data_IF_663929216039
#
_entry.id   IF_663929216039
#
_cell.length_a   1.000
_cell.length_b   1.000
_cell.length_c   1.000
_cell.angle_alpha   90.00
_cell.angle_beta   90.00
_cell.angle_gamma   90.00
#
_symmetry.space_group_name_H-M   'P 1'
#
loop_
_entity.id
_entity.type
_entity.pdbx_description
1 polymer ?
#
# COMPACT_ATOMS: atom_id res chain seq x y z
N UNK A 1 -25.64 39.58 30.37
CA UNK A 1 -25.75 38.38 29.34
C UNK A 1 -25.92 39.27 28.41
N UNK A 2 -25.76 38.79 26.75
CA UNK A 2 -26.46 39.20 25.63
C UNK A 2 -27.36 38.22 25.38
N UNK A 3 -28.28 38.42 24.96
CA UNK A 3 -29.37 37.57 24.54
C UNK A 3 -28.75 36.58 23.20
N UNK A 4 -29.22 35.03 23.47
CA UNK A 4 -29.03 34.09 22.57
C UNK A 4 -29.39 34.24 21.16
N UNK A 5 -29.26 35.17 20.63
CA UNK A 5 -30.19 35.51 19.16
C UNK A 5 -30.57 34.01 18.77
N UNK A 6 -31.73 33.68 17.93
CA UNK A 6 -32.16 32.58 17.29
C UNK A 6 -31.82 32.72 16.04
N UNK A 7 -30.77 31.58 15.55
CA UNK A 7 -29.93 31.54 14.48
C UNK A 7 -30.47 30.19 13.92
N UNK A 8 -31.73 29.73 12.77
CA UNK A 8 -32.05 29.24 11.90
C UNK A 8 -31.27 28.57 11.61
N UNK A 9 -29.85 29.40 10.77
CA UNK A 9 -28.48 28.24 10.13
C UNK A 9 -27.82 27.53 11.42
N UNK A 10 -27.87 27.59 12.49
CA UNK A 10 -27.42 26.93 13.73
C UNK A 10 -29.16 25.89 14.51
N UNK A 11 -29.94 26.11 14.34
CA UNK A 11 -30.77 25.46 14.90
C UNK A 11 -31.68 24.43 14.12
N UNK A 12 -31.64 24.59 12.34
CA UNK A 12 -32.09 23.44 11.76
C UNK A 12 -30.68 22.89 11.19
N UNK A 13 -29.86 23.04 10.92
CA UNK A 13 -28.60 22.54 10.60
C UNK A 13 -28.26 21.02 11.00
N UNK A 14 -28.52 20.33 10.06
CA UNK A 14 -27.67 18.61 10.51
C UNK A 14 -26.85 18.99 11.25
N UNK A 15 -26.34 18.47 12.67
CA UNK A 15 -25.13 18.73 14.17
C UNK A 15 -24.27 17.77 13.16
N UNK A 16 -22.84 19.17 12.95
CA UNK A 16 -21.12 18.09 12.15
C UNK A 16 -21.05 16.31 12.75
N UNK A 17 -21.21 16.20 14.23
CA UNK A 17 -21.24 15.04 14.12
C UNK A 17 -22.24 13.75 13.00
N UNK A 18 -23.51 14.21 13.29
CA UNK A 18 -24.72 13.31 12.03
C UNK A 18 -24.29 13.42 10.83
N UNK A 19 -23.41 14.73 10.58
CA UNK A 19 -23.39 14.84 8.86
C UNK A 19 -22.20 14.21 8.96
N UNK A 20 -21.46 14.21 9.70
CA UNK A 20 -20.10 13.27 9.26
C UNK A 20 -20.06 11.90 9.13
N UNK A 21 -21.46 11.02 9.65
CA UNK A 21 -21.82 10.05 9.82
C UNK A 21 -22.19 9.73 7.77
N UNK A 22 -22.50 10.57 7.15
CA UNK A 22 -22.67 10.42 5.70
C UNK A 22 -21.74 10.82 5.13
N UNK A 23 -20.42 10.02 5.45
CA UNK A 23 -19.14 9.46 5.08
C UNK A 23 -19.27 8.96 3.53
N UNK A 24 -18.07 8.83 2.63
CA UNK A 24 -18.28 7.33 1.57
C UNK A 24 -18.54 6.41 1.98
N UNK A 25 -19.87 5.72 1.48
CA UNK A 25 -20.17 4.17 1.59
C UNK A 25 -19.64 3.39 0.45
N UNK A 26 -18.31 3.47 0.12
CA UNK A 26 -18.78 2.61 -1.47
C UNK A 26 -19.63 1.19 -1.85
N UNK A 27 -19.61 0.37 -0.90
CA UNK A 27 -20.65 -0.64 -0.65
C UNK A 27 -20.07 -1.81 -1.65
N UNK A 28 -18.94 -2.07 -1.20
CA UNK A 28 -17.87 -3.00 -1.86
C UNK A 28 -19.01 -4.59 -1.60
N UNK A 29 -18.71 -5.44 -2.54
CA UNK A 29 -19.02 -6.43 -2.18
C UNK A 29 -17.74 -7.00 -1.55
N UNK A 30 -18.49 -8.27 -0.56
CA UNK A 30 -17.12 -8.95 -0.02
C UNK A 30 -16.52 -9.94 -0.81
N UNK A 31 -15.03 -10.33 -0.54
CA UNK A 31 -14.12 -10.96 -1.24
C UNK A 31 -14.38 -12.07 -1.76
N UNK A 32 -15.33 -12.94 -0.54
CA UNK A 32 -15.73 -14.31 -0.84
C UNK A 32 -16.94 -14.13 -1.39
N UNK A 33 -17.96 -13.27 -1.78
CA UNK A 33 -19.21 -13.25 -2.66
C UNK A 33 -18.29 -13.13 -4.25
N UNK A 34 -17.62 -12.37 -4.19
CA UNK A 34 -16.74 -11.09 -5.02
C UNK A 34 -15.97 -12.89 -6.43
N UNK A 35 -15.26 -13.07 -5.50
CA UNK A 35 -14.74 -14.94 -5.76
C UNK A 35 -15.88 -15.74 -6.61
N UNK A 36 -16.74 -16.09 -5.81
CA UNK A 36 -17.84 -16.71 -6.65
C UNK A 36 -18.61 -16.51 -7.86
N UNK A 37 -18.44 -14.49 -7.79
CA UNK A 37 -19.43 -14.14 -9.11
C UNK A 37 -18.33 -14.13 -10.22
N UNK A 38 -16.73 -13.78 -9.72
CA UNK A 38 -15.85 -14.03 -10.73
C UNK A 38 -16.22 -15.59 -11.40
N UNK A 39 -15.70 -16.39 -10.34
CA UNK A 39 -15.96 -18.31 -10.87
C UNK A 39 -17.00 -18.10 -11.90
N UNK A 40 -18.09 -17.18 -11.33
CA UNK A 40 -19.34 -18.08 -11.99
C UNK A 40 -19.42 -17.56 -13.34
N UNK A 41 -18.56 -16.21 -13.52
CA UNK A 41 -18.84 -15.46 -14.94
C UNK A 41 -17.19 -15.91 -16.00
N UNK A 42 -16.28 -16.62 -15.32
CA UNK A 42 -15.35 -17.21 -15.89
C UNK A 42 -16.01 -18.61 -16.47
N UNK A 43 -16.89 -19.49 -16.01
CA UNK A 43 -17.56 -20.39 -16.10
C UNK A 43 -19.09 -20.93 -16.79
N UNK A 44 -19.37 -19.42 -16.84
CA UNK A 44 -20.76 -19.80 -17.60
C UNK A 44 -21.00 -20.52 -18.99
N UNK A 45 -21.99 -20.98 -18.85
CA UNK A 45 -22.22 -22.19 -19.84
C UNK A 45 -23.64 -21.80 -20.29
N UNK A 46 -24.09 -22.20 -21.41
CA UNK A 46 -25.55 -22.38 -21.75
C UNK A 46 -26.53 -22.56 -20.56
N UNK A 47 -26.25 -23.46 -20.07
CA UNK A 47 -27.31 -23.95 -19.33
C UNK A 47 -27.67 -23.05 -17.83
N UNK A 48 -26.80 -22.23 -17.87
CA UNK A 48 -27.45 -21.23 -16.77
C UNK A 48 -27.82 -20.05 -17.44
N UNK A 49 -27.94 -20.19 -18.68
CA UNK A 49 -28.75 -19.08 -19.52
C UNK A 49 -30.46 -19.35 -19.28
N UNK A 50 -30.98 -20.43 -18.99
CA UNK A 50 -32.39 -21.04 -18.89
C UNK A 50 -32.90 -21.08 -17.88
N UNK A 51 -33.84 -19.87 -17.73
CA UNK A 51 -34.96 -19.40 -16.86
C UNK A 51 -36.53 -20.06 -17.62
N UNK A 52 -36.23 -21.61 -17.69
CA UNK A 52 -37.91 -22.44 -18.05
C UNK A 52 -37.56 -23.29 -19.15
N UNK A 53 -38.93 -23.24 -19.46
CA UNK A 53 -38.74 -23.82 -20.94
C UNK A 53 -38.08 -23.08 -22.32
N UNK A 54 -37.74 -22.42 -22.49
CA UNK A 54 -37.50 -20.86 -23.74
C UNK A 54 -36.16 -21.20 -23.73
N UNK A 55 -35.68 -21.39 -24.88
CA UNK A 55 -34.47 -20.65 -25.44
C UNK A 55 -34.29 -19.37 -25.10
N UNK A 56 -32.32 -19.34 -24.69
CA UNK A 56 -32.06 -18.23 -24.05
C UNK A 56 -32.42 -16.79 -25.32
N UNK A 57 -32.59 -15.65 -24.78
CA UNK A 57 -32.65 -14.57 -25.88
C UNK A 57 -31.39 -13.50 -26.40
N UNK A 58 -29.99 -14.16 -25.60
CA UNK A 58 -29.10 -13.57 -26.17
C UNK A 58 -28.37 -14.98 -26.78
N UNK A 59 -26.98 -14.98 -26.84
CA UNK A 59 -26.01 -16.65 -26.98
C UNK A 59 -25.08 -15.97 -26.16
N UNK A 60 -24.56 -17.59 -25.93
CA UNK A 60 -23.46 -17.33 -24.66
C UNK A 60 -22.51 -16.58 -24.61
N UNK A 61 -21.70 -16.46 -25.86
CA UNK A 61 -20.63 -15.62 -26.25
C UNK A 61 -21.00 -14.32 -25.62
N UNK A 62 -22.34 -12.90 -25.92
CA UNK A 62 -22.77 -12.03 -25.82
C UNK A 62 -22.39 -12.02 -23.96
N UNK A 63 -23.53 -12.80 -23.50
CA UNK A 63 -23.70 -12.93 -22.12
C UNK A 63 -22.10 -13.20 -21.05
N UNK A 64 -21.34 -13.92 -21.83
CA UNK A 64 -19.55 -14.35 -21.42
C UNK A 64 -19.53 -12.66 -21.62
N UNK A 65 -19.62 -11.90 -22.75
CA UNK A 65 -18.58 -10.53 -22.82
C UNK A 65 -19.13 -9.63 -22.16
N UNK A 66 -20.44 -9.47 -21.68
CA UNK A 66 -20.79 -8.87 -20.88
C UNK A 66 -20.84 -9.51 -19.31
N UNK A 67 -20.77 -10.11 -19.16
CA UNK A 67 -20.17 -10.73 -17.24
C UNK A 67 -19.02 -10.35 -17.55
N UNK A 68 -17.64 -10.38 -18.24
CA UNK A 68 -16.44 -10.04 -18.12
C UNK A 68 -16.18 -8.48 -17.72
N UNK A 69 -17.00 -8.25 -18.55
CA UNK A 69 -16.80 -6.43 -19.11
C UNK A 69 -17.37 -6.04 -17.51
N UNK A 70 -18.38 -6.53 -16.98
CA UNK A 70 -18.97 -6.23 -15.12
C UNK A 70 -18.50 -6.72 -14.41
N UNK A 71 -17.39 -8.28 -14.43
CA UNK A 71 -16.48 -8.12 -13.43
C UNK A 71 -15.49 -7.64 -13.26
N UNK A 72 -14.56 -7.22 -14.57
CA UNK A 72 -13.30 -7.27 -14.54
C UNK A 72 -12.70 -5.61 -15.06
N UNK A 73 -14.01 -4.64 -16.03
CA UNK A 73 -13.55 -3.29 -16.04
C UNK A 73 -14.26 -2.50 -15.47
N UNK A 74 -14.97 -2.71 -14.31
CA UNK A 74 -15.77 -1.65 -13.02
C UNK A 74 -16.27 -0.63 -14.16
N UNK A 75 -17.38 -0.71 -15.22
CA UNK A 75 -17.70 0.21 -15.78
C UNK A 75 -19.04 0.10 -15.58
N UNK A 76 -19.49 1.70 -15.48
CA UNK A 76 -21.19 2.11 -15.11
C UNK A 76 -22.11 1.69 -16.13
N UNK A 77 -23.17 0.80 -15.80
CA UNK A 77 -24.29 0.38 -16.90
C UNK A 77 -24.80 1.50 -18.18
N UNK A 78 -24.48 3.23 -17.43
CA UNK A 78 -24.37 3.55 -19.38
C UNK A 78 -23.56 3.51 -20.08
N UNK A 79 -21.94 3.06 -19.40
CA UNK A 79 -20.43 2.94 -20.30
C UNK A 79 -20.95 1.69 -21.14
N UNK A 80 -21.36 0.91 -19.97
CA UNK A 80 -21.25 -1.30 -20.54
C UNK A 80 -22.02 -1.17 -22.11
N UNK A 81 -23.49 -0.41 -21.44
CA UNK A 81 -24.50 -0.58 -22.95
C UNK A 81 -24.26 0.75 -24.24
N UNK A 82 -23.26 1.16 -24.35
CA UNK A 82 -22.77 2.10 -25.02
C UNK A 82 -21.35 1.68 -25.74
N UNK A 83 -20.84 0.53 -25.18
CA UNK A 83 -19.32 0.40 -25.77
C UNK A 83 -19.93 -0.15 -27.64
N UNK A 84 -18.64 0.08 -28.13
CA UNK A 84 -18.84 0.28 -29.41
C UNK A 84 -18.37 -0.66 -29.90
N UNK A 85 -18.22 -1.59 -31.33
CA UNK A 85 -17.93 -2.86 -32.06
C UNK A 85 -16.21 -2.35 -32.18
N UNK A 86 -15.39 -3.21 -32.17
CA UNK A 86 -14.08 -2.66 -31.93
C UNK A 86 -13.17 -2.01 -30.86
N UNK A 87 -14.20 -1.75 -29.70
CA UNK A 87 -13.11 -1.19 -28.29
C UNK A 87 -12.37 -1.73 -27.91
N UNK A 88 -11.76 -2.84 -28.05
CA UNK A 88 -10.63 -3.33 -27.46
C UNK A 88 -9.52 -3.69 -28.57
N UNK A 89 -8.36 -3.06 -27.90
CA UNK A 89 -7.09 -3.44 -28.74
C UNK A 89 -5.83 -3.97 -27.56
N UNK A 90 -5.28 -5.00 -28.46
CA UNK A 90 -4.48 -6.04 -27.79
C UNK A 90 -3.01 -5.11 -27.56
N UNK A 91 -2.22 -5.13 -26.74
CA UNK A 91 -0.80 -5.16 -26.58
C UNK A 91 -0.26 -5.59 -27.07
N UNK A 92 0.70 -5.41 -28.48
CA UNK A 92 1.11 -6.67 -28.94
C UNK A 92 2.22 -6.56 -28.87
N UNK A 93 3.11 -5.63 -28.55
CA UNK A 93 4.66 -5.76 -28.02
C UNK A 93 5.06 -5.52 -26.50
N UNK A 94 6.37 -6.21 -26.19
CA UNK A 94 6.73 -6.07 -25.16
C UNK A 94 6.79 -4.64 -24.50
N UNK A 95 5.88 -3.64 -23.54
CA UNK A 95 6.22 -2.22 -22.85
C UNK A 95 7.22 -1.95 -21.54
N UNK A 96 8.45 -1.18 -22.35
CA UNK A 96 9.08 -0.61 -21.26
C UNK A 96 8.42 0.73 -20.58
N UNK A 97 8.19 0.13 -19.01
CA UNK A 97 7.82 0.94 -18.30
C UNK A 97 9.10 2.27 -17.75
N UNK A 98 9.13 3.32 -18.70
CA UNK A 98 10.33 4.19 -18.82
C UNK A 98 10.52 4.72 -17.25
N UNK A 99 9.58 5.07 -16.68
CA UNK A 99 9.94 4.95 -14.79
C UNK A 99 10.16 4.48 -13.78
N UNK A 100 9.98 3.05 -14.08
CA UNK A 100 10.30 1.98 -13.18
C UNK A 100 11.13 1.60 -14.21
N UNK A 101 11.55 0.75 -14.99
CA UNK A 101 12.55 0.01 -15.92
C UNK A 101 12.05 -1.48 -15.99
N UNK A 102 10.61 -1.79 -15.78
CA UNK A 102 10.17 -2.87 -15.73
C UNK A 102 9.55 -3.05 -16.91
N UNK A 103 9.33 -4.01 -17.51
CA UNK A 103 8.78 -4.54 -18.88
C UNK A 103 7.45 -5.00 -18.93
N UNK A 104 5.96 -4.67 -19.23
CA UNK A 104 5.21 -5.07 -19.22
C UNK A 104 4.98 -6.46 -20.53
N UNK A 105 5.19 -7.47 -20.19
CA UNK A 105 4.70 -8.58 -21.47
C UNK A 105 3.97 -8.37 -22.33
N UNK A 106 4.33 -8.59 -23.46
CA UNK A 106 2.86 -8.91 -24.46
C UNK A 106 1.47 -9.78 -23.92
N UNK A 107 0.55 -8.80 -24.29
CA UNK A 107 -0.62 -9.42 -23.45
C UNK A 107 -0.99 -9.03 -22.21
N UNK A 108 0.33 -8.73 -21.53
CA UNK A 108 -0.47 -8.20 -20.04
C UNK A 108 -2.03 -7.70 -19.91
N UNK A 109 -1.79 -6.82 -20.48
CA UNK A 109 -3.26 -6.11 -20.63
C UNK A 109 -4.33 -6.05 -21.95
N UNK A 110 -5.66 -6.11 -22.09
CA UNK A 110 -5.58 -5.34 -22.78
C UNK A 110 -6.39 -3.73 -22.69
N UNK A 111 -6.51 -3.37 -23.67
CA UNK A 111 -6.95 -1.78 -23.75
C UNK A 111 -8.52 -1.71 -23.90
N UNK A 112 -9.20 -1.13 -23.53
CA UNK A 112 -10.34 -0.70 -23.65
C UNK A 112 -10.80 0.68 -23.86
N UNK A 113 -11.44 0.90 -24.98
CA UNK A 113 -12.09 2.20 -25.41
C UNK A 113 -13.33 2.10 -24.67
N UNK A 114 -13.48 3.40 -23.62
CA UNK A 114 -14.70 3.81 -23.27
C UNK A 114 -15.40 4.93 -23.67
N UNK A 115 -16.78 5.31 -23.85
CA UNK A 115 -17.64 6.18 -24.16
C UNK A 115 -17.35 7.29 -23.77
N UNK A 116 -17.73 8.18 -24.02
CA UNK A 116 -17.93 10.07 -23.26
C UNK A 116 -19.11 9.38 -21.93
N UNK A 117 -18.36 9.29 -20.66
CA UNK A 117 -18.91 9.32 -19.03
C UNK A 117 -19.66 10.40 -18.73
N UNK A 118 -20.41 10.12 -16.86
CA UNK A 118 -21.10 11.35 -16.88
C UNK A 118 -20.40 12.40 -16.78
N UNK A 119 -18.93 12.59 -16.70
CA UNK A 119 -18.29 13.81 -16.21
C UNK A 119 -17.53 13.81 -16.84
N UNK A 120 -16.73 13.02 -17.77
CA UNK A 120 -15.85 13.06 -18.07
C UNK A 120 -15.70 12.72 -20.03
N UNK A 121 -14.92 12.69 -21.00
CA UNK A 121 -14.84 12.58 -22.25
C UNK A 121 -14.77 11.14 -22.22
N UNK A 122 -14.55 10.28 -23.29
CA UNK A 122 -14.05 9.06 -24.34
C UNK A 122 -12.54 9.13 -23.16
N UNK A 123 -12.22 7.56 -22.92
CA UNK A 123 -11.13 7.29 -22.49
C UNK A 123 -10.58 6.11 -22.62
N UNK A 124 -9.47 5.82 -22.76
CA UNK A 124 -8.94 4.35 -22.72
C UNK A 124 -8.19 3.80 -21.36
N UNK A 125 -8.64 2.88 -21.13
CA UNK A 125 -7.80 2.17 -20.12
C UNK A 125 -7.46 0.62 -20.27
N UNK A 126 -6.28 -0.07 -19.08
CA UNK A 126 -6.13 -0.89 -19.47
C UNK A 126 -7.44 -1.89 -18.55
N UNK A 127 -7.21 -3.41 -19.15
CA UNK A 127 -8.20 -4.31 -18.05
C UNK A 127 -7.75 -5.93 -18.56
N UNK A 128 -8.01 -6.75 -17.61
CA UNK A 128 -7.75 -8.10 -17.86
C UNK A 128 -8.01 -8.62 -19.20
N UNK A 129 -6.81 -9.47 -19.84
CA UNK A 129 -6.85 -10.11 -21.22
C UNK A 129 -8.08 -11.16 -21.01
N UNK A 130 -8.79 -11.48 -20.47
CA UNK A 130 -9.95 -12.31 -19.99
C UNK A 130 -11.16 -11.37 -20.37
N UNK A 131 -11.11 -9.94 -20.71
CA UNK A 131 -12.00 -8.85 -21.29
C UNK A 131 -11.81 -8.88 -22.70
N UNK A 132 -10.85 -8.92 -23.15
CA UNK A 132 -10.28 -8.82 -24.83
C UNK A 132 -10.97 -10.06 -25.14
N UNK A 133 -10.33 -11.51 -24.83
CA UNK A 133 -10.61 -12.56 -25.24
C UNK A 133 -12.16 -12.71 -25.11
N UNK A 134 -13.10 -12.01 -24.23
CA UNK A 134 -14.67 -12.54 -24.11
C UNK A 134 -15.08 -11.67 -25.05
N UNK A 135 -14.89 -10.26 -25.18
CA UNK A 135 -14.85 -9.47 -26.51
C UNK A 135 -14.91 -9.93 -27.72
N UNK A 136 -13.79 -10.20 -28.05
CA UNK A 136 -13.55 -10.99 -29.50
C UNK A 136 -13.96 -12.05 -29.41
N UNK A 137 -14.65 -13.02 -28.77
CA UNK A 137 -15.02 -14.12 -29.02
C UNK A 137 -17.10 -13.75 -29.31
N UNK A 138 -17.21 -12.65 -28.79
CA UNK A 138 -18.62 -12.28 -29.10
C UNK A 138 -18.35 -11.97 -30.29
N UNK A 139 -17.55 -10.64 -30.72
CA UNK A 139 -17.45 -10.19 -32.07
C UNK A 139 -17.11 -10.93 -33.00
N UNK A 140 -16.50 -11.92 -32.82
CA UNK A 140 -16.59 -13.33 -34.15
C UNK A 140 -17.92 -13.98 -34.13
N UNK A 141 -18.31 -14.10 -33.59
CA UNK A 141 -20.28 -14.88 -33.91
C UNK A 141 -21.19 -13.77 -34.31
N UNK A 142 -20.69 -12.57 -33.79
CA UNK A 142 -21.68 -11.52 -33.82
C UNK A 142 -22.59 -11.06 -35.19
N UNK A 143 -24.08 -10.80 -35.20
CA UNK A 143 -24.42 -11.14 -36.28
C UNK A 143 -24.42 -9.19 -36.78
N UNK A 144 -24.01 -9.38 -38.27
CA UNK A 144 -24.37 -8.02 -38.61
C UNK A 144 -26.04 -7.49 -38.39
N UNK A 145 -25.75 -6.27 -38.14
CA UNK A 145 -27.06 -5.48 -37.38
C UNK A 145 -26.78 -3.92 -37.83
N UNK A 146 -27.72 -3.61 -37.72
CA UNK A 146 -27.43 -2.29 -38.41
C UNK A 146 -27.19 -1.04 -37.04
N UNK A 147 -26.77 0.43 -37.48
CA UNK A 147 -26.08 1.25 -36.16
C UNK A 147 -26.91 1.67 -36.01
N UNK A 148 -26.75 2.96 -34.52
CA UNK A 148 -27.60 3.25 -34.01
C UNK A 148 -27.01 4.44 -33.37
N UNK A 149 -28.24 5.41 -32.81
CA UNK A 149 -27.82 6.98 -32.54
C UNK A 149 -27.13 6.82 -31.02
N UNK A 150 -25.65 6.89 -30.69
CA UNK A 150 -25.55 6.99 -28.74
C UNK A 150 -25.99 8.24 -28.65
N UNK A 151 -27.42 8.00 -27.77
CA UNK A 151 -27.73 9.42 -27.15
C UNK A 151 -27.21 10.38 -25.99
N UNK A 152 -25.44 10.46 -26.47
CA UNK A 152 -24.76 10.79 -25.19
C UNK A 152 -24.14 11.60 -26.11
N UNK A 153 -23.76 11.43 -27.33
CA UNK A 153 -22.63 12.03 -28.46
C UNK A 153 -23.69 12.65 -29.95
N UNK A 154 -24.64 11.89 -29.98
CA UNK A 154 -25.38 12.27 -31.80
C UNK A 154 -24.42 11.31 -32.36
N UNK A 155 -23.81 10.90 -32.17
CA UNK A 155 -23.15 9.40 -33.49
C UNK A 155 -23.72 8.72 -33.76
N UNK A 156 -23.48 8.06 -34.98
CA UNK A 156 -24.32 6.99 -35.23
C UNK A 156 -23.21 5.61 -35.06
N UNK A 157 -23.52 4.65 -34.49
CA UNK A 157 -22.36 3.82 -34.15
C UNK A 157 -23.15 2.48 -34.03
N UNK A 158 -22.07 1.26 -34.57
CA UNK A 158 -22.56 0.03 -34.18
C UNK A 158 -21.87 -0.36 -32.38
N UNK A 159 -22.97 -0.45 -31.97
CA UNK A 159 -22.75 -1.00 -30.64
C UNK A 159 -22.03 -2.41 -30.53
N UNK A 160 -21.33 -3.04 -29.53
CA UNK A 160 -20.87 -3.92 -29.20
C UNK A 160 -22.02 -4.89 -28.99
N UNK A 161 -22.56 -4.53 -28.21
CA UNK A 161 -23.62 -5.41 -27.02
C UNK A 161 -25.16 -5.02 -28.17
N UNK A 162 -25.32 -5.46 -29.16
CA UNK A 162 -26.91 -5.51 -30.13
C UNK A 162 -26.80 -7.06 -30.58
N UNK A 163 -28.14 -7.43 -30.09
CA UNK A 163 -28.40 -8.74 -30.52
C UNK A 163 -30.10 -8.48 -31.35
N UNK A 164 -30.34 -9.20 -32.75
CA UNK A 164 -31.74 -9.02 -33.29
C UNK A 164 -32.28 -7.43 -34.02
N UNK A 165 -31.16 -6.40 -33.96
CA UNK A 165 -30.99 -5.39 -34.37
C UNK A 165 -31.49 -4.44 -32.80
N UNK A 166 -31.38 -5.08 -31.68
CA UNK A 166 -32.07 -4.27 -30.21
C UNK A 166 -30.40 -4.02 -29.71
N UNK A 167 -30.10 -2.98 -29.43
CA UNK A 167 -29.20 -2.40 -28.00
C UNK A 167 -29.39 -3.01 -26.60
N UNK A 168 -28.23 -3.62 -26.05
CA UNK A 168 -28.66 -3.86 -24.80
C UNK A 168 -29.52 -2.76 -23.79
N UNK A 169 -29.98 -3.05 -23.09
CA UNK A 169 -30.98 -2.38 -21.91
C UNK A 169 -30.18 -2.45 -20.53
N UNK A 170 -29.92 -1.18 -19.71
CA UNK A 170 -29.08 -1.24 -18.46
C UNK A 170 -30.01 -2.10 -17.60
N UNK A 171 -31.05 -2.50 -17.70
CA UNK A 171 -31.55 -3.13 -16.97
C UNK A 171 -31.65 -4.64 -16.75
N UNK A 172 -31.35 -4.91 -18.20
CA UNK A 172 -30.71 -6.80 -18.40
C UNK A 172 -29.75 -6.61 -17.34
N UNK A 173 -28.70 -5.96 -16.77
CA UNK A 173 -27.70 -6.07 -16.63
C UNK A 173 -27.86 -6.47 -14.85
N UNK A 174 -28.49 -5.44 -14.15
CA UNK A 174 -29.39 -5.93 -12.71
C UNK A 174 -30.30 -7.07 -12.19
N UNK A 175 -31.53 -6.93 -13.51
CA UNK A 175 -32.51 -7.88 -13.57
C UNK A 175 -32.55 -8.94 -14.47
N UNK A 176 -30.89 -9.82 -15.44
CA UNK A 176 -31.27 -11.01 -15.70
C UNK A 176 -29.61 -11.25 -15.54
N UNK A 177 -28.54 -10.52 -15.96
CA UNK A 177 -26.98 -11.23 -15.44
C UNK A 177 -26.34 -11.24 -14.20
N UNK A 178 -27.04 -10.19 -13.36
CA UNK A 178 -26.35 -10.22 -11.94
C UNK A 178 -27.56 -11.41 -11.46
N UNK A 179 -28.35 -12.12 -11.54
CA UNK A 179 -29.23 -12.66 -10.62
C UNK A 179 -28.84 -14.28 -11.29
N UNK A 180 -28.50 -14.49 -12.83
CA UNK A 180 -27.66 -15.59 -13.32
C UNK A 180 -26.37 -15.73 -12.79
N UNK A 181 -25.43 -14.58 -12.75
CA UNK A 181 -24.15 -15.08 -12.06
C UNK A 181 -24.03 -15.48 -10.55
N UNK A 182 -25.24 -14.86 -9.64
CA UNK A 182 -25.69 -15.15 -8.31
C UNK A 182 -25.98 -16.25 -8.34
N UNK A 183 -26.83 -16.74 -9.09
CA UNK A 183 -27.61 -18.20 -9.18
C UNK A 183 -26.69 -19.50 -9.45
N UNK A 184 -25.88 -19.28 -10.37
CA UNK A 184 -24.25 -19.73 -10.83
C UNK A 184 -23.55 -20.10 -9.69
N UNK A 185 -23.23 -18.72 -9.01
CA UNK A 185 -21.95 -18.36 -7.94
C UNK A 185 -23.24 -19.14 -6.63
N UNK A 186 -24.03 -19.66 -5.81
CA UNK A 186 -24.79 -19.79 -5.06
C UNK A 186 -24.49 -19.15 -4.32
N UNK A 187 -24.87 -17.34 -4.37
CA UNK A 187 -24.86 -16.53 -3.40
C UNK A 187 -26.34 -15.79 -3.52
N UNK A 188 -26.48 -15.10 -2.44
CA UNK A 188 -27.83 -14.06 -2.36
C UNK A 188 -27.70 -13.13 -3.15
N UNK A 189 -28.78 -12.68 -3.96
CA UNK A 189 -29.14 -11.58 -4.47
C UNK A 189 -28.84 -10.14 -3.73
N UNK A 190 -28.50 -10.30 -2.48
CA UNK A 190 -28.58 -9.77 -1.26
C UNK A 190 -27.49 -9.69 -0.30
N UNK A 191 -26.36 -8.53 0.02
CA UNK A 191 -25.77 -9.11 1.82
C UNK A 191 -25.94 -8.41 2.28
N UNK A 192 -25.00 -7.80 3.69
CA UNK A 192 -25.00 -7.07 4.87
C UNK A 192 -24.99 -5.58 4.05
N UNK A 193 -24.60 -5.38 2.72
CA UNK A 193 -24.61 -4.12 2.10
C UNK A 193 -26.19 -3.62 1.10
N UNK A 194 -26.75 -4.81 1.48
CA UNK A 194 -28.12 -4.64 0.58
C UNK A 194 -27.66 -5.28 -0.78
N UNK A 195 -29.05 -5.06 -2.19
CA UNK A 195 -28.71 -5.78 -3.77
C UNK A 195 -27.30 -5.84 -3.88
N UNK A 196 -26.56 -6.33 -4.77
CA UNK A 196 -25.85 -6.60 -5.92
C UNK A 196 -26.63 -5.72 -7.14
N UNK A 197 -25.72 -5.19 -7.46
CA UNK A 197 -26.00 -4.28 -8.59
C UNK A 197 -24.66 -3.86 -9.13
N UNK A 198 -24.87 -3.45 -10.52
CA UNK A 198 -23.93 -3.04 -11.66
C UNK A 198 -23.31 -1.42 -11.01
N UNK A 199 -23.82 -1.00 -10.24
CA UNK A 199 -22.78 0.17 -9.84
C UNK A 199 -21.60 -0.81 -8.68
N UNK A 200 -22.00 -1.40 -7.98
CA UNK A 200 -21.51 -2.19 -7.12
C UNK A 200 -19.85 -3.21 -7.59
N UNK A 201 -19.82 -3.44 -8.35
CA UNK A 201 -18.80 -3.83 -9.31
C UNK A 201 -17.43 -2.96 -9.20
N UNK A 202 -17.69 -1.71 -9.42
CA UNK A 202 -17.12 -0.91 -10.01
C UNK A 202 -16.46 0.05 -8.72
N UNK A 203 -17.37 -0.32 -7.48
CA UNK A 203 -16.32 -0.10 -6.23
C UNK A 203 -15.99 -1.10 -5.52
N UNK A 204 -16.07 -2.21 -5.84
CA UNK A 204 -15.48 -3.57 -5.68
C UNK A 204 -14.31 -3.70 -5.97
N UNK A 205 -14.15 -3.67 -7.22
CA UNK A 205 -12.80 -3.86 -7.87
C UNK A 205 -11.57 -2.50 -7.85
N UNK A 206 -12.52 -1.28 -7.70
CA UNK A 206 -11.78 0.37 -7.52
C UNK A 206 -10.89 0.27 -5.87
N UNK A 207 -11.72 -0.69 -4.87
CA UNK A 207 -11.30 -1.06 -3.47
C UNK A 207 -10.86 -2.09 -3.66
N UNK A 208 -10.31 -3.05 -4.43
CA UNK A 208 -9.62 -3.87 -4.20
C UNK A 208 -8.22 -3.68 -4.80
N UNK A 209 -8.31 -2.86 -6.19
CA UNK A 209 -6.90 -2.14 -6.53
C UNK A 209 -6.01 -1.16 -6.03
N UNK A 210 -6.83 -0.55 -4.71
CA UNK A 210 -6.11 0.12 -3.96
C UNK A 210 -5.70 -0.43 -2.89
N UNK A 211 -6.06 -1.63 -2.73
CA UNK A 211 -5.60 -2.98 -1.38
C UNK A 211 -5.28 -3.69 -1.88
N UNK A 212 -4.80 -3.75 -2.60
CA UNK A 212 -3.60 -4.85 -2.92
C UNK A 212 -1.82 -4.02 -3.18
N UNK A 213 -1.29 -5.37 -3.22
CA UNK A 213 0.42 -5.56 -2.57
C UNK A 213 1.23 -4.39 -3.58
N UNK A 214 1.03 -4.11 -4.42
CA UNK A 214 1.20 -2.97 -5.14
C UNK A 214 0.17 -2.46 -5.61
N UNK A 215 -0.03 -1.01 -4.54
CA UNK A 215 -1.50 -0.85 -5.01
C UNK A 215 -1.55 0.77 -6.12
N UNK A 216 -3.01 1.01 -7.28
CA UNK A 216 -2.77 2.00 -7.65
C UNK A 216 -3.07 2.54 -6.71
N UNK A 217 -2.68 4.16 -7.13
CA UNK A 217 -3.22 5.16 -6.29
C UNK A 217 -4.23 6.13 -6.80
N UNK A 218 -4.78 6.81 -5.66
CA UNK A 218 -6.29 7.43 -5.79
C UNK A 218 -6.51 7.86 -7.34
N UNK A 219 -5.00 8.86 -7.91
CA UNK A 219 -5.03 9.35 -9.11
C UNK A 219 -5.24 7.99 -10.15
N UNK A 220 -4.95 7.48 -10.09
CA UNK A 220 -4.41 6.29 -11.29
C UNK A 220 -6.09 5.66 -11.37
N UNK A 221 -6.73 5.25 -10.45
CA UNK A 221 -7.85 4.59 -9.92
C UNK A 221 -8.95 5.80 -10.82
N UNK A 222 -8.53 7.39 -10.37
CA UNK A 222 -8.91 8.54 -10.81
C UNK A 222 -9.84 8.21 -12.51
N UNK A 223 -8.05 8.02 -13.25
CA UNK A 223 -7.88 7.65 -14.65
C UNK A 223 -8.86 6.71 -15.01
N UNK A 224 -8.25 5.44 -14.34
CA UNK A 224 -9.01 4.07 -15.13
C UNK A 224 -10.61 3.95 -14.66
N UNK A 225 -11.42 4.50 -13.17
CA UNK A 225 -12.85 4.87 -13.13
C UNK A 225 -13.32 6.46 -14.32
N UNK A 226 -12.63 6.58 -15.20
CA UNK A 226 -12.81 8.04 -16.42
C UNK A 226 -13.35 9.47 -15.28
N UNK A 227 -13.05 9.27 -13.74
CA UNK A 227 -13.10 10.27 -13.01
C UNK A 227 -12.76 11.37 -13.50
N UNK A 228 -13.53 12.47 -13.22
CA UNK A 228 -12.86 14.07 -13.21
C UNK A 228 -12.22 15.09 -11.90
N UNK A 229 -13.02 13.80 -11.01
CA UNK A 229 -12.29 14.29 -9.33
C UNK A 229 -12.22 13.44 -8.38
N UNK A 230 -10.43 13.71 -7.45
CA UNK A 230 -10.08 12.63 -6.82
C UNK A 230 -11.23 12.04 -5.52
N UNK A 231 -12.01 13.71 -5.56
CA UNK A 231 -13.79 13.11 -4.13
C UNK A 231 -14.35 12.53 -5.11
N UNK A 232 -14.51 12.12 -5.77
CA UNK A 232 -15.68 11.45 -6.79
C UNK A 232 -14.95 9.77 -6.83
N UNK A 233 -13.38 9.87 -6.60
CA UNK A 233 -13.01 8.06 -6.77
C UNK A 233 -13.20 8.24 -5.15
N UNK A 234 -12.62 8.87 -4.34
CA UNK A 234 -12.95 8.29 -2.75
C UNK A 234 -14.83 7.84 -2.81
N UNK A 235 -15.30 8.16 -3.19
CA UNK A 235 -16.83 7.13 -3.12
C UNK A 235 -16.99 5.92 -3.86
N UNK A 236 -15.54 5.27 -4.11
CA UNK A 236 -15.87 4.02 -4.94
C UNK A 236 -14.48 3.30 -4.05
N UNK A 237 -13.91 3.74 -2.67
CA UNK A 237 -12.53 3.13 -2.21
C UNK A 237 -12.81 2.81 -0.96
N UNK A 238 -12.80 1.87 -0.58
CA UNK A 238 -12.41 1.96 0.89
C UNK A 238 -11.00 1.33 1.73
N UNK A 239 -10.51 2.45 2.57
CA UNK A 239 -9.11 1.93 3.09
C UNK A 239 -9.00 1.13 3.64
N UNK A 240 -8.19 -0.02 3.81
CA UNK A 240 -8.49 -1.33 4.85
C UNK A 240 -7.02 -0.76 6.09
N UNK A 241 -7.68 -1.43 7.54
CA UNK A 241 -6.59 -0.70 8.69
C UNK A 241 -5.31 -1.55 8.35
N UNK A 242 -5.19 -2.45 7.76
CA UNK A 242 -4.12 -3.59 7.20
C UNK A 242 -3.39 -2.45 6.35
N UNK A 243 -3.68 -2.03 5.34
CA UNK A 243 -3.21 -1.46 4.54
C UNK A 243 -2.51 0.25 5.02
N UNK A 244 -3.75 0.96 5.97
CA UNK A 244 -3.36 1.99 6.43
C UNK A 244 -2.14 1.77 7.82
N UNK A 245 -1.89 0.72 8.49
CA UNK A 245 -0.93 0.54 9.55
C UNK A 245 0.36 0.08 8.74
N UNK A 246 0.25 -1.02 7.28
CA UNK A 246 1.82 -1.02 6.52
C UNK A 246 1.97 0.38 6.00
N UNK A 247 1.48 1.59 5.35
CA UNK A 247 1.80 2.22 4.61
C UNK A 247 2.05 3.59 5.72
N UNK A 248 1.91 3.38 6.99
CA UNK A 248 2.53 4.13 8.59
C UNK A 248 3.82 3.73 8.71
N UNK A 249 3.83 2.48 8.72
CA UNK A 249 5.38 1.31 8.92
C UNK A 249 6.14 1.77 8.06
N UNK A 250 5.84 1.54 6.66
CA UNK A 250 6.57 1.90 5.43
C UNK A 250 6.95 3.22 5.47
N UNK A 251 6.18 4.37 6.17
CA UNK A 251 6.86 5.52 6.25
C UNK A 251 7.64 5.78 6.98
N UNK A 252 8.11 5.05 8.07
CA UNK A 252 9.23 5.09 8.73
C UNK A 252 9.07 5.79 9.47
N UNK A 253 7.86 6.79 9.88
CA UNK A 253 7.72 8.26 10.48
C UNK A 253 8.51 8.28 12.31
N UNK A 254 8.85 7.36 12.85
CA UNK A 254 9.58 7.64 14.08
C UNK A 254 11.01 7.28 14.02
N UNK A 255 11.09 6.48 13.32
CA UNK A 255 12.55 6.26 13.02
C UNK A 255 13.52 7.54 11.56
N UNK A 256 12.72 7.98 10.84
CA UNK A 256 13.33 9.12 10.31
C UNK A 256 13.50 10.31 11.44
N UNK A 257 12.29 10.41 12.10
CA UNK A 257 12.53 11.45 13.06
C UNK A 257 13.58 11.51 14.22
N UNK A 258 13.47 10.41 14.75
CA UNK A 258 14.58 9.76 15.64
C UNK A 258 16.22 9.92 15.12
N UNK A 259 16.15 9.74 13.49
CA UNK A 259 17.52 10.00 13.28
C UNK A 259 17.61 11.73 13.03
N UNK A 260 16.70 12.28 13.14
CA UNK A 260 16.55 14.23 12.71
C UNK A 260 16.85 14.64 14.52
N UNK A 261 16.77 13.75 15.35
CA UNK A 261 16.88 13.72 16.91
C UNK A 261 18.00 12.98 17.81
N UNK A 262 18.71 12.06 16.75
CA UNK A 262 20.36 11.57 17.04
C UNK A 262 21.35 13.30 17.23
N UNK A 263 21.08 13.67 18.39
CA UNK A 263 21.40 15.14 18.74
C UNK A 263 22.94 14.34 19.78
N UNK A 264 24.03 14.53 20.33
CA UNK A 264 24.19 13.79 21.89
C UNK A 264 24.30 15.67 22.83
N UNK A 265 23.32 15.49 23.76
CA UNK A 265 23.24 16.53 24.44
C UNK A 265 24.73 16.58 25.45
N UNK A 266 25.29 17.19 25.41
CA UNK A 266 25.88 17.43 27.21
C UNK A 266 25.08 18.18 27.67
N UNK A 267 24.25 17.10 28.74
CA UNK A 267 23.69 18.07 29.88
C UNK A 267 24.31 18.79 30.73
N UNK A 268 25.72 18.04 31.24
CA UNK A 268 26.75 19.22 32.57
C UNK A 268 27.01 20.48 31.99
N UNK A 269 27.14 20.32 31.08
CA UNK A 269 27.66 21.89 29.56
C UNK A 269 26.07 22.67 29.91
N UNK A 270 25.06 22.03 29.99
CA UNK A 270 23.68 23.08 29.98
C UNK A 270 23.36 23.30 31.63
N UNK A 271 23.67 22.29 32.43
CA UNK A 271 23.68 22.72 33.82
C UNK A 271 24.53 23.74 34.60
N UNK A 272 25.72 23.41 34.15
CA UNK A 272 27.00 24.10 34.73
C UNK A 272 26.73 25.58 34.50
N UNK A 273 26.35 26.18 33.46
CA UNK A 273 26.70 27.20 32.84
C UNK A 273 27.53 27.27 32.04
N UNK A 274 28.08 26.22 31.47
CA UNK A 274 29.58 26.39 30.33
C UNK A 274 28.73 26.62 29.14
N UNK A 275 27.62 25.84 28.52
CA UNK A 275 27.02 26.32 27.43
C UNK A 275 26.63 28.20 27.34
N UNK A 276 26.59 29.01 28.20
CA UNK A 276 26.22 30.24 28.77
C UNK A 276 27.65 30.68 28.51
N UNK A 277 28.88 29.95 29.01
CA UNK A 277 30.49 30.71 28.47
C UNK A 277 30.72 29.91 26.96
N UNK A 278 29.87 29.80 26.17
CA UNK A 278 29.81 29.51 24.70
C UNK A 278 30.42 27.82 24.26
N UNK A 279 30.82 26.84 25.10
CA UNK A 279 31.11 25.87 25.09
C UNK A 279 29.72 25.04 24.24
N UNK A 280 29.89 23.83 23.61
CA UNK A 280 29.24 23.29 22.61
C UNK A 280 28.69 22.36 23.69
N UNK A 281 27.28 22.43 23.77
CA UNK A 281 26.62 21.41 24.51
C UNK A 281 25.00 20.42 23.27
N UNK A 282 24.90 20.87 22.24
CA UNK A 282 24.62 20.31 21.25
C UNK A 282 25.69 19.57 20.18
N UNK A 283 25.54 18.28 19.77
CA UNK A 283 26.52 17.99 19.30
C UNK A 283 25.54 16.56 18.01
N UNK A 284 26.01 16.89 16.58
CA UNK A 284 24.81 16.49 15.62
C UNK A 284 25.83 15.71 15.38
N UNK A 285 25.23 14.23 15.09
CA UNK A 285 25.97 12.95 14.97
C UNK A 285 26.47 12.93 13.24
N UNK A 286 27.41 13.15 12.42
CA UNK A 286 27.87 13.03 10.87
C UNK A 286 28.14 11.79 10.80
N UNK A 287 28.38 9.97 11.35
CA UNK A 287 28.96 9.53 11.17
C UNK A 287 30.23 9.28 11.28
N UNK A 288 31.14 10.20 11.06
CA UNK A 288 32.71 10.35 11.16
C UNK A 288 33.03 11.37 11.63
N UNK A 289 32.04 12.52 12.07
CA UNK A 289 32.07 13.20 13.56
C UNK A 289 31.25 13.97 13.92
N UNK A 290 31.39 14.62 14.88
CA UNK A 290 30.16 15.07 15.68
C UNK A 290 30.21 17.10 15.40
N UNK A 291 29.28 17.55 14.86
CA UNK A 291 28.93 19.33 14.36
C UNK A 291 28.44 19.69 15.84
N UNK A 292 29.34 20.41 16.19
CA UNK A 292 28.89 21.21 17.32
C UNK A 292 28.10 22.91 16.87
N UNK A 293 27.84 23.49 15.66
CA UNK A 293 27.44 24.21 14.87
C UNK A 293 25.71 24.39 15.51
N UNK A 294 25.01 25.08 16.19
CA UNK A 294 23.99 25.44 16.73
C UNK A 294 22.87 25.40 15.89
N UNK A 295 23.20 25.69 14.67
CA UNK A 295 22.72 25.90 13.59
C UNK A 295 22.59 24.98 12.49
N UNK A 296 23.08 23.89 12.93
CA UNK A 296 23.21 22.86 11.79
C UNK A 296 22.27 22.55 10.54
N UNK A 297 21.04 22.94 11.20
CA UNK A 297 19.79 23.67 11.21
C UNK A 297 19.81 24.05 9.67
N UNK A 298 20.42 25.71 9.50
CA UNK A 298 20.98 25.90 8.31
C UNK A 298 22.48 26.08 7.21
N UNK A 299 23.51 24.90 7.73
CA UNK A 299 24.18 24.80 7.54
C UNK A 299 24.47 24.99 5.87
N UNK A 300 25.43 25.73 5.30
CA UNK A 300 25.44 25.34 3.68
C UNK A 300 26.33 24.26 3.11
N UNK A 301 27.12 23.51 4.35
CA UNK A 301 28.10 22.76 4.43
C UNK A 301 28.00 21.44 5.03
N UNK A 302 26.56 21.07 5.09
CA UNK A 302 26.30 19.83 5.41
C UNK A 302 26.57 18.89 5.23
N UNK A 303 27.03 18.87 3.46
CA UNK A 303 27.54 17.89 3.22
C UNK A 303 29.50 17.58 2.60
N UNK A 304 29.89 18.48 3.02
CA UNK A 304 31.44 18.77 3.35
C UNK A 304 32.37 18.93 4.64
N UNK A 305 31.29 18.45 5.74
CA UNK A 305 31.90 19.45 7.49
C UNK A 305 32.92 18.17 8.08
N UNK A 306 33.39 17.69 7.34
CA UNK A 306 34.80 16.56 7.45
C UNK A 306 35.96 17.41 7.18
N UNK A 307 35.93 19.08 7.21
CA UNK A 307 37.09 20.18 6.69
C UNK A 307 36.65 21.53 7.69
N UNK A 308 35.66 21.19 8.42
CA UNK A 308 34.79 22.46 9.18
C UNK A 308 35.44 22.73 10.84
N UNK A 309 35.43 23.49 10.97
CA UNK A 309 36.33 23.78 12.27
C UNK A 309 35.30 23.37 13.54
N UNK A 310 33.86 23.43 13.53
CA UNK A 310 32.72 22.62 14.17
C UNK A 310 32.77 20.84 13.55
N UNK A 311 33.58 20.30 13.26
CA UNK A 311 33.40 18.85 12.89
C UNK A 311 34.57 18.33 13.98
N UNK A 312 34.21 17.83 15.15
CA UNK A 312 34.60 16.94 15.97
C UNK A 312 34.83 15.60 15.64
N UNK A 313 36.05 14.75 14.98
CA UNK A 313 36.43 13.50 14.59
C UNK A 313 35.96 12.73 15.76
N UNK A 314 35.41 11.57 15.37
CA UNK A 314 35.33 10.17 16.31
C UNK A 314 36.22 9.82 16.86
N UNK A 315 37.44 9.58 16.35
CA UNK A 315 38.79 9.15 17.02
C UNK A 315 39.12 10.17 18.13
N UNK A 316 38.68 11.14 17.60
CA UNK A 316 38.81 12.33 19.29
C UNK A 316 39.06 11.47 20.52
N UNK A 317 39.57 11.70 21.39
CA UNK A 317 39.36 11.43 22.76
C UNK A 317 38.38 12.30 23.54
N UNK A 318 37.71 13.89 22.72
CA UNK A 318 36.53 14.06 22.98
C UNK A 318 35.47 13.80 22.68
N UNK A 319 35.13 13.06 21.98
CA UNK A 319 33.98 12.27 20.74
C UNK A 319 33.57 11.31 21.63
N UNK A 320 34.91 10.40 22.04
CA UNK A 320 35.19 9.49 22.92
C UNK A 320 34.66 9.42 24.24
N UNK A 321 34.96 10.68 24.41
CA UNK A 321 34.43 10.60 26.08
C UNK A 321 32.70 11.22 25.96
N UNK A 322 32.46 11.80 24.99
CA UNK A 322 30.82 11.92 24.59
C UNK A 322 29.94 11.12 24.33
N UNK A 323 30.24 10.14 23.45
CA UNK A 323 29.82 9.31 23.32
C UNK A 323 29.62 8.04 24.30
N UNK A 324 30.72 7.83 25.47
CA UNK A 324 30.90 7.12 26.67
C UNK A 324 29.63 8.10 27.14
N UNK A 325 29.70 9.14 27.23
CA UNK A 325 28.68 9.79 28.43
C UNK A 325 27.20 9.35 28.29
N UNK A 326 27.18 9.93 26.72
CA UNK A 326 25.34 9.30 26.30
C UNK A 326 25.55 8.34 26.65
N UNK A 327 26.26 6.97 26.08
CA UNK A 327 25.86 5.81 26.38
C UNK A 327 25.82 4.96 27.68
N UNK A 328 26.35 6.12 29.01
CA UNK A 328 25.91 5.79 30.38
C UNK A 328 25.04 6.45 30.87
N UNK A 329 24.31 7.71 30.74
CA UNK A 329 23.20 7.91 30.73
C UNK A 329 22.12 7.22 30.20
N UNK A 330 22.40 6.15 28.89
CA UNK A 330 21.51 5.32 28.44
C UNK A 330 21.50 4.31 29.39
N UNK A 331 22.28 3.69 30.05
CA UNK A 331 22.61 2.54 30.77
C UNK A 331 21.70 2.97 32.14
N UNK A 332 21.91 4.21 32.53
CA UNK A 332 21.16 4.80 33.86
C UNK A 332 19.69 5.15 33.88
N UNK A 333 19.30 5.30 32.19
CA UNK A 333 17.60 5.20 32.14
C UNK A 333 16.97 4.23 32.12
N UNK A 334 17.43 2.72 31.85
CA UNK A 334 17.14 1.46 31.80
C UNK A 334 17.39 0.23 32.38
N UNK A 335 18.52 0.30 32.98
CA UNK A 335 19.60 -0.47 33.30
C UNK A 335 19.48 -0.19 35.36
N UNK A 336 18.99 -0.58 35.82
CA UNK A 336 19.33 -1.01 37.80
C UNK A 336 20.74 -0.99 37.65
N UNK A 337 21.66 -0.19 37.88
CA UNK A 337 23.26 -0.30 38.39
C UNK A 337 23.16 -0.58 39.88
N UNK A 338 24.14 -1.16 40.08
CA UNK A 338 24.24 -1.42 41.58
C UNK A 338 25.23 -0.29 41.64
N UNK A 339 25.27 0.22 43.10
CA UNK A 339 26.05 1.08 43.74
C UNK A 339 27.25 1.77 43.53
N UNK A 340 27.94 0.16 43.70
CA UNK A 340 29.73 0.79 42.46
C UNK A 340 29.56 1.27 41.42
N UNK A 341 28.71 0.63 40.24
CA UNK A 341 28.44 1.07 38.74
C UNK A 341 28.18 2.21 39.08
N UNK A 342 26.97 3.00 39.82
CA UNK A 342 26.91 4.36 39.85
C UNK A 342 27.57 4.96 39.99
N UNK A 343 28.44 4.51 41.54
CA UNK A 343 30.19 6.22 41.81
C UNK A 343 30.89 5.97 40.67
N UNK A 344 31.02 4.89 39.81
CA UNK A 344 31.67 5.11 38.87
C UNK A 344 31.07 5.81 37.23
N UNK A 345 29.76 5.95 37.21
CA UNK A 345 29.31 6.72 36.24
C UNK A 345 29.21 8.50 36.74
N UNK A 346 29.14 8.15 37.86
CA UNK A 346 29.12 9.91 38.79
C UNK A 346 30.15 10.20 38.82
N UNK A 347 31.60 9.65 38.73
CA UNK A 347 32.78 9.99 38.23
C UNK A 347 33.48 10.15 39.80
N UNK A 348 33.03 9.79 40.63
CA UNK A 348 33.75 9.54 42.41
C UNK A 348 34.55 8.56 42.41
N UNK A 349 34.59 7.43 41.26
CA UNK A 349 35.30 6.00 41.25
C UNK A 349 36.28 5.95 39.96
N UNK A 350 37.70 5.21 39.59
CA UNK A 350 37.58 4.55 38.70
C UNK A 350 37.23 3.56 38.39
N UNK A 351 37.29 3.48 36.85
CA UNK A 351 36.91 1.92 36.09
C UNK A 351 37.09 1.02 36.86
N UNK A 352 38.79 0.85 37.31
CA UNK A 352 39.72 -0.40 37.79
C UNK A 352 38.82 -0.91 39.05
N UNK A 353 37.76 0.02 39.55
CA UNK A 353 37.11 -0.57 41.09
C UNK A 353 35.86 -1.41 41.08
N UNK A 354 35.22 -1.45 39.95
CA UNK A 354 34.66 -2.60 39.54
C UNK A 354 35.05 -4.06 38.85
N UNK A 355 36.64 -4.06 38.92
CA UNK A 355 37.41 -5.21 38.32
C UNK A 355 38.04 -5.52 39.29
N UNK A 356 37.34 -7.24 40.42
CA UNK A 356 38.64 -7.47 41.49
C UNK A 356 39.28 -8.26 40.46
N UNK A 357 40.84 -8.37 41.01
CA UNK A 357 41.92 -9.33 40.31
C UNK A 357 41.28 -10.53 40.00
N UNK A 358 41.88 -10.76 39.16
CA UNK A 358 41.49 -11.88 38.14
C UNK A 358 41.66 -13.35 38.53
N UNK A 359 41.26 -13.72 39.63
CA UNK A 359 42.26 -14.30 40.34
C UNK A 359 41.17 -15.95 41.52
N UNK A 360 39.69 -15.29 41.87
CA UNK A 360 39.08 -15.75 42.52
C UNK A 360 37.75 -16.45 41.64
N UNK A 361 37.81 -15.97 40.43
CA UNK A 361 35.91 -16.97 39.86
C UNK A 361 36.54 -17.14 39.01
N UNK A 362 36.50 -19.12 39.26
CA UNK A 362 36.71 -19.74 37.91
C UNK A 362 35.65 -21.15 39.03
N UNK A 363 33.92 -20.76 38.83
CA UNK A 363 33.09 -21.34 39.28
C UNK A 363 32.34 -22.43 37.43
N UNK A 364 32.44 -23.25 37.09
CA UNK A 364 31.81 -23.73 36.00
C UNK A 364 29.97 -23.29 35.86
N UNK A 365 30.15 -22.90 35.24
CA UNK A 365 28.31 -22.50 35.11
C UNK A 365 27.68 -24.06 34.81
N UNK A 366 27.08 -24.76 35.58
CA UNK A 366 25.94 -25.51 35.73
C UNK A 366 24.36 -25.31 34.60
N UNK A 367 24.57 -25.45 33.44
CA UNK A 367 23.42 -25.57 32.41
C UNK A 367 22.20 -26.54 32.74
N UNK A 368 21.07 -26.51 34.10
CA UNK A 368 20.03 -27.12 34.33
C UNK A 368 19.51 -27.98 33.03
N UNK A 369 18.93 -29.15 32.66
CA UNK A 369 18.86 -29.69 31.90
C UNK A 369 17.36 -29.69 32.12
N UNK A 370 16.78 -29.13 31.22
CA UNK A 370 15.09 -29.64 30.94
C UNK A 370 15.27 -30.04 29.73
N UNK A 371 14.34 -31.56 29.09
CA UNK A 371 14.27 -32.81 28.42
C UNK A 371 13.02 -32.60 27.51
N UNK A 372 13.69 -32.71 26.56
CA UNK A 372 12.57 -33.45 25.76
C UNK A 372 13.53 -33.61 24.41
N UNK A 373 12.86 -34.71 23.53
CA UNK A 373 13.39 -34.88 22.13
C UNK A 373 14.58 -35.88 21.69
N UNK A 374 14.46 -37.12 21.54
CA UNK A 374 15.66 -37.81 20.73
C UNK A 374 14.88 -38.19 19.56
N UNK A 375 15.47 -38.64 18.61
CA UNK A 375 16.76 -38.14 18.01
C UNK A 375 16.58 -37.72 16.48
N UNK A 376 17.86 -37.05 16.03
CA UNK A 376 18.15 -37.23 14.82
C UNK A 376 19.80 -37.58 13.94
N UNK A 377 19.97 -38.30 13.28
CA UNK A 377 21.46 -39.63 12.92
C UNK A 377 22.45 -38.69 13.33
N UNK A 378 23.65 -38.88 14.06
CA UNK A 378 24.95 -38.72 13.55
C UNK A 378 25.42 -39.12 11.88
N UNK A 379 26.53 -39.14 11.60
CA UNK A 379 28.42 -38.89 11.20
C UNK A 379 28.76 -38.23 10.48
N UNK A 380 29.86 -38.02 10.39
CA UNK A 380 30.85 -37.36 10.93
C UNK A 380 32.32 -36.95 10.80
N UNK A 381 33.27 -36.65 11.46
CA UNK A 381 34.86 -36.19 11.33
C UNK A 381 35.08 -35.12 10.37
N UNK A 382 36.29 -33.86 11.08
CA UNK A 382 37.40 -34.29 11.58
C UNK A 382 37.92 -33.37 10.01
N UNK A 383 38.98 -32.52 9.59
CA UNK A 383 39.92 -31.62 10.76
C UNK A 383 40.58 -30.70 9.89
N UNK A 384 41.41 -29.67 10.29
CA UNK A 384 42.63 -29.48 11.25
C UNK A 384 43.22 -28.23 11.04
N UNK A 385 44.09 -28.33 12.40
CA UNK A 385 45.10 -27.48 12.92
C UNK A 385 45.90 -26.30 12.12
N UNK A 386 46.48 -25.30 12.73
CA UNK A 386 47.07 -24.26 12.94
C UNK A 386 48.58 -24.42 12.04
N UNK A 387 49.19 -23.61 11.21
CA UNK A 387 50.87 -23.19 11.38
C UNK A 387 51.17 -21.70 11.26
N UNK A 388 51.27 -20.66 11.85
CA UNK A 388 52.83 -21.04 12.82
C UNK A 388 54.18 -20.95 12.28
N UNK A 389 55.19 -20.26 11.81
CA UNK A 389 55.34 -18.65 12.48
C UNK A 389 55.68 -18.17 11.42
N UNK A 390 55.74 -17.01 12.29
CA UNK A 390 56.32 -15.43 12.08
C UNK A 390 58.11 -15.85 11.60
N UNK A 391 58.99 -15.01 10.86
CA UNK A 391 60.16 -14.21 10.66
C UNK A 391 61.16 -13.52 9.41
N UNK A 392 61.54 -12.73 10.38
CA UNK A 392 62.10 -11.56 9.43
C UNK A 392 63.31 -12.01 9.01
N UNK A 393 63.70 -11.32 7.43
CA UNK A 393 64.96 -10.31 7.25
C UNK A 393 65.14 -9.80 6.28
N UNK A 394 65.59 -8.54 6.45
CA UNK A 394 66.42 -7.91 5.20
C UNK A 394 66.35 -8.17 4.30
N UNK A 395 65.93 -7.26 2.84
CA UNK A 395 66.94 -6.57 2.01
C UNK A 395 66.34 -5.09 1.89
#
# INVERSE_FOLDING_TARGET
MEPRHFDPGRVFATPRSVKALIGPDPRAISDHIWARLMWAGMNLAVEDLFSGTGSPFYPIEFVRALAAIWLFAGLRSDEIVRLRLGCIRWQQDDVSVQTTGETLPQEAVCLLDVPVNKTGAAFTKPVDPVVGRAVAGWEQVRPRQPSFLDPKTGEVVDFLFCYRARPLTREYINGSLIPILCHKAGVPLKDVRGTITSHRAGATIASQLFNSREPMSLFELQAWLGHRSPATTQNYVTITLTKLAKAYADAGYLARNVRAIEVLIDNDAVKTAAAAAGEPWRYYDLGHCFCTYEFFDQCPHRMACARCDFCIPKDSNRAQLLEAKTNLLRFLQEVPLTDGERAVADGEHSIRVLWPTRAQTRQPYQAKRGACGRPYKRMPFFAALQRVTCGNTLC
#
